data_IF_620936291163
#
_entry.id   IF_620936291163
#
_cell.length_a   1.000
_cell.length_b   1.000
_cell.length_c   1.000
_cell.angle_alpha   90.00
_cell.angle_beta   90.00
_cell.angle_gamma   90.00
#
_symmetry.space_group_name_H-M   'P 1'
#
loop_
_entity.id
_entity.type
_entity.pdbx_description
1 polymer ?
#
# COMPACT_ATOMS: atom_id res chain seq x y z
N UNK A 1 5.61 25.13 -8.76
CA UNK A 1 4.94 24.48 -7.75
C UNK A 1 4.87 22.84 -8.49
N UNK A 2 6.35 22.49 -7.86
CA UNK A 2 6.27 21.06 -8.28
C UNK A 2 6.89 20.42 -6.85
N UNK A 3 5.85 20.08 -5.70
CA UNK A 3 7.31 19.52 -4.61
C UNK A 3 6.42 18.63 -3.78
N UNK A 4 5.51 17.95 -4.31
CA UNK A 4 4.51 16.95 -4.02
C UNK A 4 4.55 15.50 -4.87
N UNK A 5 5.14 15.26 -6.23
CA UNK A 5 5.20 14.05 -7.02
C UNK A 5 6.54 13.79 -6.23
N UNK A 6 7.68 14.63 -5.99
CA UNK A 6 9.15 13.65 -5.40
C UNK A 6 9.24 13.28 -4.01
N UNK A 7 8.28 13.49 -3.42
CA UNK A 7 8.49 13.19 -1.73
C UNK A 7 7.87 11.54 -1.65
N UNK A 8 6.83 11.21 -2.63
CA UNK A 8 6.18 9.89 -2.97
C UNK A 8 7.14 8.20 -3.65
N UNK A 9 7.96 9.02 -4.60
CA UNK A 9 9.20 8.19 -5.61
C UNK A 9 10.71 7.97 -4.56
N UNK A 10 10.76 8.32 -3.56
CA UNK A 10 11.45 7.77 -2.56
C UNK A 10 11.30 7.19 -1.71
N UNK A 11 10.24 6.71 -1.16
CA UNK A 11 9.54 6.20 -0.13
C UNK A 11 9.35 4.67 -0.59
N UNK A 12 9.75 3.87 0.50
CA UNK A 12 9.91 2.01 0.00
C UNK A 12 8.76 1.34 0.18
N UNK A 13 7.70 2.06 0.43
CA UNK A 13 6.19 1.10 0.60
C UNK A 13 5.33 2.20 0.42
N UNK A 14 4.29 1.75 -0.17
CA UNK A 14 3.20 2.11 -0.19
C UNK A 14 1.91 1.23 0.19
N UNK A 15 1.41 1.68 0.76
CA UNK A 15 -0.48 1.12 1.44
C UNK A 15 -1.23 1.75 0.67
N UNK A 16 -2.19 0.83 0.01
CA UNK A 16 -3.48 1.01 -0.13
C UNK A 16 -4.70 1.15 0.64
N UNK A 17 -5.72 1.81 1.46
CA UNK A 17 -6.40 1.43 2.49
C UNK A 17 -7.54 1.83 2.25
N UNK A 18 -8.78 0.73 1.66
CA UNK A 18 -10.01 1.20 1.48
C UNK A 18 -10.73 1.09 2.62
N UNK A 19 -11.65 2.09 2.31
CA UNK A 19 -12.77 2.09 3.43
C UNK A 19 -13.74 2.29 3.04
N UNK A 20 -15.23 1.79 3.70
CA UNK A 20 -16.42 1.87 3.47
C UNK A 20 -16.64 3.54 3.78
N UNK A 21 -17.58 4.12 3.04
CA UNK A 21 -17.92 5.13 3.49
C UNK A 21 -19.58 5.09 2.78
N UNK A 22 -20.49 5.99 3.31
CA UNK A 22 -21.79 6.44 2.80
C UNK A 22 -22.16 6.37 1.19
N UNK A 23 -20.83 7.02 0.55
CA UNK A 23 -21.22 7.24 -0.60
C UNK A 23 -20.44 5.69 -1.46
N UNK A 24 -20.12 5.24 -0.79
CA UNK A 24 -19.47 4.02 -1.17
C UNK A 24 -17.49 3.71 -0.39
N UNK A 25 -17.11 2.39 -1.21
CA UNK A 25 -15.78 2.37 -0.53
C UNK A 25 -14.94 3.45 -1.53
N UNK A 26 -13.72 3.86 -0.55
CA UNK A 26 -12.79 4.63 -0.73
C UNK A 26 -11.33 4.47 -0.56
N UNK A 27 -10.70 4.46 -1.45
CA UNK A 27 -8.93 4.16 -1.83
C UNK A 27 -8.58 5.09 -1.08
N UNK A 28 -7.51 5.22 0.15
CA UNK A 28 -6.17 6.29 0.47
C UNK A 28 -5.19 5.65 0.11
N UNK A 29 -4.45 6.54 -0.15
CA UNK A 29 -2.96 5.41 -0.32
C UNK A 29 -1.56 6.59 0.43
N UNK A 30 -1.07 5.97 0.86
CA UNK A 30 -0.26 6.14 2.03
C UNK A 30 1.60 5.87 1.45
N UNK A 31 1.97 6.56 1.38
CA UNK A 31 3.89 6.07 1.28
C UNK A 31 4.68 6.85 1.91
N UNK A 32 5.45 5.58 2.16
CA UNK A 32 6.00 5.49 4.08
C UNK A 32 7.77 4.79 3.86
N UNK A 33 8.78 4.95 4.88
CA UNK A 33 9.91 4.68 4.70
C UNK A 33 10.33 2.96 5.44
N UNK A 34 10.13 3.04 6.23
CA UNK A 34 9.60 1.63 7.45
C UNK A 34 8.16 1.05 7.55
N UNK A 35 8.20 -0.48 7.12
CA UNK A 35 6.60 -1.50 6.97
C UNK A 35 6.49 -1.08 8.29
N UNK A 36 7.61 -1.28 9.47
CA UNK A 36 7.06 -0.67 11.21
C UNK A 36 6.22 0.35 10.88
N UNK A 37 6.30 1.31 10.33
CA UNK A 37 5.44 2.69 10.54
C UNK A 37 4.25 2.81 10.02
N UNK A 38 3.55 1.60 9.41
CA UNK A 38 2.58 1.28 8.51
C UNK A 38 1.28 1.31 10.17
N UNK A 39 1.62 0.77 11.31
CA UNK A 39 0.84 0.64 12.44
C UNK A 39 0.40 2.21 12.51
N UNK A 40 1.45 3.44 12.69
CA UNK A 40 0.90 4.59 12.94
C UNK A 40 -0.30 5.42 11.81
N UNK A 41 0.03 4.83 10.71
CA UNK A 41 -0.67 4.72 9.36
C UNK A 41 -2.45 4.31 10.39
N UNK A 42 -2.38 3.61 10.26
CA UNK A 42 -3.78 2.33 10.42
C UNK A 42 -4.41 2.86 12.08
N UNK A 43 -3.38 3.22 13.03
CA UNK A 43 -4.00 3.56 14.17
C UNK A 43 -5.00 5.51 14.46
N UNK A 44 -3.74 6.05 13.23
CA UNK A 44 -4.26 7.07 13.46
C UNK A 44 -5.14 7.50 12.32
N UNK A 45 -5.96 6.45 11.26
CA UNK A 45 -6.32 6.23 10.22
C UNK A 45 -7.89 6.66 10.48
N UNK A 46 -8.91 6.20 9.90
CA UNK A 46 -10.51 6.44 10.51
C UNK A 46 -11.22 5.32 10.97
N UNK A 47 -12.21 5.37 11.58
CA UNK A 47 -12.25 4.27 12.40
C UNK A 47 -12.56 2.87 11.63
N UNK A 48 -11.57 2.02 12.01
CA UNK A 48 -11.29 0.84 11.75
C UNK A 48 -12.53 -0.42 11.36
N UNK A 49 -13.68 0.08 12.29
CA UNK A 49 -15.05 -0.93 11.52
C UNK A 49 -15.59 -0.31 10.16
N UNK A 50 -14.85 0.48 9.54
CA UNK A 50 -15.09 1.11 7.96
C UNK A 50 -13.98 0.11 7.30
N UNK A 51 -12.71 -0.25 7.71
CA UNK A 51 -11.86 -0.72 6.86
C UNK A 51 -11.89 -2.25 6.52
N UNK A 52 -12.20 -2.17 5.14
CA UNK A 52 -12.08 -3.27 4.11
C UNK A 52 -11.06 -3.99 4.05
N UNK A 53 -10.14 -3.27 3.47
CA UNK A 53 -8.92 -4.08 2.94
C UNK A 53 -7.67 -2.72 3.49
N UNK A 54 -6.47 -3.42 3.30
CA UNK A 54 -4.78 -2.97 3.30
C UNK A 54 -3.81 -3.72 2.81
N UNK A 55 -3.83 -3.11 0.97
CA UNK A 55 -3.09 -3.69 0.49
C UNK A 55 -1.58 -2.88 0.82
N UNK A 56 -0.59 -3.46 0.85
CA UNK A 56 0.80 -3.03 1.21
C UNK A 56 1.66 -3.51 -0.15
N UNK A 57 2.43 -3.04 -0.69
CA UNK A 57 3.00 -3.30 -1.82
C UNK A 57 4.92 -2.24 -1.40
N UNK A 58 5.64 -3.10 -2.38
CA UNK A 58 6.61 -2.26 -2.35
C UNK A 58 7.00 -1.23 -3.51
N UNK A 59 7.31 -0.36 -3.06
CA UNK A 59 7.21 1.19 -3.61
C UNK A 59 9.07 1.39 -4.52
N UNK A 60 9.21 0.19 -5.18
CA UNK A 60 10.88 0.27 -5.79
C UNK A 60 10.10 0.09 -7.52
N UNK A 61 11.02 1.28 -8.38
CA UNK A 61 11.20 0.89 -9.88
C UNK A 61 11.20 -0.30 -10.48
N UNK A 62 12.01 -1.07 -9.87
CA UNK A 62 12.73 -2.68 -10.25
C UNK A 62 11.15 -3.70 -10.24
N UNK A 63 9.79 -3.41 -10.81
CA UNK A 63 8.55 -3.96 -10.38
C UNK A 63 8.53 -4.53 -9.36
N UNK A 64 8.75 -3.50 -8.25
CA UNK A 64 8.24 -3.83 -7.15
C UNK A 64 6.56 -4.37 -6.69
N UNK A 65 5.51 -3.23 -7.56
CA UNK A 65 4.39 -3.60 -7.65
C UNK A 65 4.09 -4.96 -7.98
N UNK A 66 4.66 -5.70 -9.25
CA UNK A 66 4.75 -6.96 -8.97
C UNK A 66 4.68 -8.18 -7.79
N UNK A 67 5.03 -7.47 -6.84
CA UNK A 67 5.35 -8.55 -6.05
C UNK A 67 4.09 -9.15 -5.30
N UNK A 68 2.96 -8.27 -5.24
CA UNK A 68 1.49 -8.64 -5.16
C UNK A 68 1.01 -9.76 -6.43
N UNK A 69 1.57 -10.10 -7.59
CA UNK A 69 0.84 -10.43 -8.44
C UNK A 69 0.40 -11.92 -8.23
N UNK A 70 -0.55 -12.17 -7.95
CA UNK A 70 -0.81 -14.02 -7.93
C UNK A 70 0.51 -15.09 -8.85
N UNK A 71 0.55 -14.38 -10.10
CA UNK A 71 1.24 -14.99 -10.94
C UNK A 71 2.88 -15.43 -10.64
N UNK A 72 3.02 -14.25 -9.73
CA UNK A 72 4.66 -14.11 -9.24
C UNK A 72 4.54 -15.24 -7.71
N UNK A 73 3.88 -15.11 -6.86
CA UNK A 73 3.60 -15.99 -6.03
C UNK A 73 3.66 -17.58 -6.42
N UNK A 74 2.52 -17.85 -7.83
CA UNK A 74 2.89 -19.03 -8.39
C UNK A 74 4.26 -19.54 -9.40
N UNK A 75 4.76 -18.77 -9.88
CA UNK A 75 6.00 -19.30 -10.36
C UNK A 75 7.05 -19.43 -9.26
N UNK A 76 6.93 -18.89 -8.32
CA UNK A 76 8.03 -19.14 -6.76
C UNK A 76 7.57 -20.49 -6.67
N UNK A 77 6.40 -21.28 -6.13
CA UNK A 77 5.72 -22.76 -5.65
C UNK A 77 6.25 -23.61 -6.87
N UNK A 78 6.69 -22.92 -8.02
CA UNK A 78 6.22 -24.43 -8.88
C UNK A 78 8.31 -24.40 -9.03
N UNK A 79 9.40 -23.58 -8.40
CA UNK A 79 10.85 -24.06 -8.53
C UNK A 79 11.20 -24.92 -6.99
N UNK A 80 10.33 -25.28 -6.06
CA UNK A 80 10.48 -26.08 -5.25
C UNK A 80 10.44 -27.08 -4.93
#
# INVERSE_FOLDING_TARGET
MSNVFTLHADKRWKAVIDYSTDEGPKSVEHYFEEITDLHLIIEHGPNWNFLIRCTVTLNRPDDGEEQNSVEKALRHERQH
#
